data_IF_501440763783
#
_entry.id   IF_501440763783
#
_cell.length_a   1.000
_cell.length_b   1.000
_cell.length_c   1.000
_cell.angle_alpha   90.00
_cell.angle_beta   90.00
_cell.angle_gamma   90.00
#
_symmetry.space_group_name_H-M   'P 1'
#
loop_
_entity.id
_entity.type
_entity.pdbx_description
1 polymer ?
#
# COMPACT_ATOMS: atom_id res chain seq x y z
N UNK A 1 56.47 1.26 -24.46
CA UNK A 1 55.41 0.68 -24.21
C UNK A 1 54.08 1.61 -23.85
N UNK A 2 54.02 2.50 -24.73
CA UNK A 2 52.87 2.98 -25.25
C UNK A 2 51.12 3.49 -24.18
N UNK A 3 52.07 4.73 -23.77
CA UNK A 3 50.25 5.42 -23.42
C UNK A 3 49.06 5.06 -22.96
N UNK A 4 49.05 4.75 -24.82
CA UNK A 4 47.72 4.11 -25.36
C UNK A 4 47.13 2.88 -24.25
N UNK A 5 47.89 2.32 -23.89
CA UNK A 5 47.44 1.07 -22.93
C UNK A 5 46.85 1.44 -21.62
N UNK A 6 47.82 2.36 -20.86
CA UNK A 6 47.39 2.65 -19.59
C UNK A 6 45.97 3.83 -19.03
N UNK A 7 45.80 4.09 -20.15
CA UNK A 7 44.56 5.51 -20.69
C UNK A 7 43.43 4.32 -20.68
N UNK A 8 43.50 2.93 -21.93
CA UNK A 8 42.14 2.09 -21.70
C UNK A 8 42.03 1.16 -20.32
N UNK A 9 43.05 1.08 -19.77
CA UNK A 9 42.93 0.67 -18.55
C UNK A 9 42.54 1.73 -17.25
N UNK A 10 42.66 2.93 -17.50
CA UNK A 10 41.83 3.37 -16.49
C UNK A 10 40.27 4.15 -16.79
N UNK A 11 40.40 4.10 -17.76
CA UNK A 11 38.94 3.98 -18.63
C UNK A 11 37.86 2.59 -18.17
N UNK A 12 38.52 1.85 -18.27
CA UNK A 12 37.87 0.48 -18.40
C UNK A 12 37.79 0.04 -16.45
N UNK A 13 39.10 0.08 -15.67
CA UNK A 13 38.75 0.45 -14.19
C UNK A 13 37.48 1.60 -13.67
N UNK A 14 37.54 2.82 -14.06
CA UNK A 14 36.62 3.89 -13.52
C UNK A 14 35.23 3.52 -14.70
N UNK A 15 35.04 3.04 -15.26
CA UNK A 15 33.99 2.33 -15.78
C UNK A 15 33.12 1.27 -14.61
N UNK A 16 34.29 0.52 -14.88
CA UNK A 16 33.54 -1.33 -13.59
C UNK A 16 33.69 0.01 -12.18
N UNK A 17 34.22 0.97 -11.35
CA UNK A 17 34.32 1.30 -10.72
C UNK A 17 32.55 2.10 -10.73
N UNK A 18 32.38 2.92 -11.84
CA UNK A 18 31.13 3.83 -11.40
C UNK A 18 29.65 2.66 -11.44
N UNK A 19 30.13 2.04 -12.17
CA UNK A 19 28.97 0.87 -12.49
C UNK A 19 28.66 0.49 -11.23
N UNK A 20 29.67 0.14 -10.36
CA UNK A 20 29.36 -0.96 -8.88
C UNK A 20 29.33 0.37 -7.74
N UNK A 21 29.77 1.57 -8.29
CA UNK A 21 29.66 2.83 -6.95
C UNK A 21 27.56 3.35 -7.53
N UNK A 22 26.78 3.13 -8.94
CA UNK A 22 25.78 2.90 -8.82
C UNK A 22 24.88 2.16 -8.42
N UNK A 23 25.24 0.63 -8.90
CA UNK A 23 24.58 -0.23 -8.53
C UNK A 23 24.52 -0.71 -6.87
N UNK A 24 25.54 0.01 -6.13
CA UNK A 24 25.69 -0.04 -4.36
C UNK A 24 24.56 1.16 -3.84
N UNK A 25 24.52 2.60 -4.88
CA UNK A 25 23.72 3.52 -4.90
C UNK A 25 22.19 3.03 -4.26
N UNK A 26 21.99 2.40 -5.53
CA UNK A 26 20.14 1.79 -5.46
C UNK A 26 20.02 0.93 -3.75
N UNK A 27 20.89 0.48 -3.30
CA UNK A 27 20.87 -0.62 -2.34
C UNK A 27 20.72 0.75 -0.98
N UNK A 28 21.62 1.35 -0.97
CA UNK A 28 21.49 2.38 -0.07
C UNK A 28 20.12 3.38 -0.24
N UNK A 29 19.92 3.84 -1.18
CA UNK A 29 18.84 4.75 -1.99
C UNK A 29 18.49 4.15 -2.84
N UNK A 30 17.50 3.36 -3.04
CA UNK A 30 16.78 2.74 -3.97
C UNK A 30 15.86 4.17 -4.72
N UNK A 31 15.57 3.70 -5.94
CA UNK A 31 14.63 5.02 -6.58
C UNK A 31 13.13 4.86 -6.01
N UNK A 32 12.15 5.99 -6.25
CA UNK A 32 10.87 5.94 -6.21
C UNK A 32 10.50 4.77 -6.67
N UNK A 33 9.80 4.12 -6.37
CA UNK A 33 8.47 3.07 -7.04
C UNK A 33 7.32 3.80 -7.94
N UNK A 34 7.23 3.02 -8.87
CA UNK A 34 6.34 4.05 -10.01
C UNK A 34 5.61 3.77 -9.76
N UNK A 35 4.36 4.91 -9.66
CA UNK A 35 2.97 5.02 -9.24
C UNK A 35 2.20 5.34 -11.00
N UNK A 36 2.07 4.98 -11.33
CA UNK A 36 0.77 5.26 -12.54
C UNK A 36 -0.84 5.94 -12.25
N UNK A 37 -0.40 6.72 -12.14
CA UNK A 37 -1.68 7.79 -12.03
C UNK A 37 -3.41 7.58 -12.25
N UNK A 38 -2.84 6.99 -13.91
CA UNK A 38 -4.04 6.85 -14.61
C UNK A 38 -4.61 5.31 -14.24
N UNK A 39 -3.43 4.39 -13.74
CA UNK A 39 -3.85 3.12 -13.26
C UNK A 39 -4.73 2.80 -11.79
N UNK A 40 -3.77 3.68 -11.13
CA UNK A 40 -4.05 4.37 -9.38
C UNK A 40 -5.99 4.55 -9.22
N UNK A 41 -5.37 5.87 -10.58
CA UNK A 41 -6.98 6.09 -10.04
C UNK A 41 -8.32 5.49 -10.84
N UNK A 42 -8.13 4.32 -11.91
CA UNK A 42 -8.99 3.49 -11.89
C UNK A 42 -9.04 2.24 -10.94
N UNK A 43 -8.12 1.56 -10.54
CA UNK A 43 -8.16 0.41 -9.28
C UNK A 43 -8.62 0.82 -8.11
N UNK A 44 -7.87 2.00 -7.77
CA UNK A 44 -8.59 2.38 -6.18
C UNK A 44 -9.86 1.50 -5.94
N UNK A 45 -11.03 2.21 -6.98
CA UNK A 45 -12.19 2.21 -6.53
C UNK A 45 -13.40 0.99 -6.51
N UNK A 46 -12.19 0.30 -7.21
CA UNK A 46 -12.62 -1.73 -7.20
C UNK A 46 -12.25 -2.17 -5.88
N UNK A 47 -10.38 -1.65 -5.35
CA UNK A 47 -9.92 -2.28 -4.81
C UNK A 47 -10.49 -1.98 -2.84
N UNK A 48 -11.19 -0.57 -2.71
CA UNK A 48 -11.55 -0.09 -1.63
C UNK A 48 -12.95 -0.93 -1.30
N UNK A 49 -13.51 -1.21 -2.54
CA UNK A 49 -14.91 -2.07 -2.27
C UNK A 49 -14.72 -3.15 -2.32
N UNK A 50 -13.49 -3.50 -2.45
CA UNK A 50 -13.09 -5.27 -2.41
C UNK A 50 -13.06 -5.70 -0.88
N UNK A 51 -12.00 -4.56 -0.96
CA UNK A 51 -11.34 -4.47 0.92
C UNK A 51 -12.76 -4.50 1.77
N UNK A 52 -13.48 -3.75 1.49
CA UNK A 52 -14.91 -3.27 2.49
C UNK A 52 -15.39 -4.27 2.71
N UNK A 53 -15.68 -5.28 1.36
CA UNK A 53 -16.62 -6.25 1.29
C UNK A 53 -16.33 -7.84 2.03
N UNK A 54 -15.31 -7.84 3.18
CA UNK A 54 -14.47 -8.64 3.82
C UNK A 54 -13.30 -9.50 2.95
N UNK A 55 -13.16 -9.11 1.47
CA UNK A 55 -12.29 -9.99 0.57
C UNK A 55 -11.08 -10.09 1.01
N UNK A 56 -10.34 -9.59 2.26
CA UNK A 56 -8.94 -10.06 2.55
C UNK A 56 -9.18 -9.76 4.18
N UNK A 57 -8.98 -8.12 4.14
CA UNK A 57 -8.38 -7.68 5.65
C UNK A 57 -9.33 -7.31 6.47
N UNK A 58 -11.06 -7.74 6.42
CA UNK A 58 -11.60 -7.11 6.91
C UNK A 58 -12.47 -8.21 7.81
N UNK A 59 -12.74 -8.52 9.24
CA UNK A 59 -13.22 -9.48 9.92
C UNK A 59 -14.67 -9.09 10.35
N UNK A 60 -15.53 -10.16 10.87
CA UNK A 60 -17.15 -9.62 11.72
C UNK A 60 -16.79 -8.89 12.75
N UNK A 61 -17.99 -7.37 12.07
CA UNK A 61 -17.70 -6.85 13.82
C UNK A 61 -17.90 -7.26 14.67
N UNK A 62 -16.88 -6.75 16.22
CA UNK A 62 -16.96 -7.36 16.95
C UNK A 62 -18.42 -5.75 17.76
N UNK A 63 -18.48 -5.15 17.18
CA UNK A 63 -19.87 -3.90 17.73
C UNK A 63 -21.17 -4.58 17.32
N UNK A 64 -22.29 -4.07 18.66
CA UNK A 64 -23.20 -4.96 18.38
C UNK A 64 -23.97 -4.55 16.71
N UNK A 65 -24.58 -5.48 16.35
CA UNK A 65 -25.24 -5.28 15.14
C UNK A 65 -26.59 -4.14 15.00
N UNK A 66 -27.00 -3.89 16.45
CA UNK A 66 -27.99 -2.08 15.92
C UNK A 66 -27.49 -1.15 15.95
N UNK A 67 -26.06 -1.18 15.89
CA UNK A 67 -25.25 -0.02 15.45
C UNK A 67 -25.01 0.06 14.18
N UNK A 68 -25.34 -0.65 13.15
CA UNK A 68 -25.27 -0.41 12.04
C UNK A 68 -23.83 -0.57 11.46
N UNK A 69 -22.83 -1.67 12.01
CA UNK A 69 -21.51 -1.41 12.00
C UNK A 69 -20.91 -1.65 10.37
N UNK A 70 -19.97 -0.33 9.84
CA UNK A 70 -19.31 -0.88 8.37
C UNK A 70 -18.20 -0.76 8.52
N UNK A 71 -17.51 -1.81 7.66
CA UNK A 71 -16.07 -1.03 8.03
C UNK A 71 -15.73 0.24 6.42
N UNK A 72 -14.72 0.18 6.47
CA UNK A 72 -13.92 1.66 5.68
C UNK A 72 -12.75 1.23 5.74
N UNK A 73 -12.38 1.43 4.44
CA UNK A 73 -10.47 1.37 3.98
C UNK A 73 -10.38 2.79 3.34
N UNK A 74 -9.01 3.36 3.97
CA UNK A 74 -8.11 4.34 3.30
C UNK A 74 -6.93 3.51 2.77
N UNK A 75 -6.41 3.63 1.10
CA UNK A 75 -5.51 2.98 0.47
C UNK A 75 -4.25 4.35 0.21
N UNK A 76 -3.19 4.26 0.03
CA UNK A 76 -2.01 4.90 -0.41
C UNK A 76 -0.93 3.81 -1.54
N UNK A 77 -1.56 4.09 -2.51
CA UNK A 77 -0.65 3.76 -3.99
C UNK A 77 1.18 3.66 -3.30
N UNK A 78 1.88 2.55 -3.26
CA UNK A 78 2.94 2.81 -3.30
C UNK A 78 3.80 2.46 -4.85
N UNK A 79 3.18 1.14 -5.21
CA UNK A 79 4.09 0.69 -6.59
C UNK A 79 3.22 0.38 -7.43
N UNK A 80 3.03 0.87 -8.49
CA UNK A 80 1.92 -0.12 -9.80
C UNK A 80 2.94 -0.73 -10.42
N UNK A 81 2.54 -2.05 -11.21
CA UNK A 81 2.96 -2.71 -12.04
C UNK A 81 2.63 -3.37 -13.04
N UNK A 82 2.92 -3.12 -14.14
CA UNK A 82 1.87 -3.64 -15.23
C UNK A 82 2.68 -5.33 -15.56
N UNK A 83 1.73 -6.20 -15.74
CA UNK A 83 2.34 -7.77 -16.44
C UNK A 83 1.29 -8.14 -17.26
N UNK A 84 1.60 -8.19 -18.67
CA UNK A 84 0.80 -8.08 -20.08
C UNK A 84 -0.57 -7.33 -19.53
N UNK A 85 -1.49 -8.42 -19.40
CA UNK A 85 -3.35 -8.19 -19.16
C UNK A 85 -3.63 -8.07 -17.40
N UNK A 86 -2.36 -8.40 -16.43
CA UNK A 86 -2.40 -8.05 -15.16
C UNK A 86 -2.26 -6.57 -14.52
N UNK A 87 -2.47 -6.25 -13.39
CA UNK A 87 -1.96 -4.80 -12.72
C UNK A 87 -1.76 -5.62 -11.90
N UNK A 88 -0.51 -5.40 -10.97
CA UNK A 88 -0.50 -5.07 -9.50
C UNK A 88 -0.07 -3.67 -9.10
N UNK A 89 -0.61 -4.08 -7.92
CA UNK A 89 -0.82 -2.46 -6.81
C UNK A 89 -0.57 -2.78 -5.98
N UNK A 90 0.99 -2.48 -5.28
CA UNK A 90 1.29 -2.20 -3.69
C UNK A 90 0.83 -1.34 -2.84
N UNK A 91 -0.09 -1.51 -1.82
CA UNK A 91 -0.87 -0.60 -1.09
C UNK A 91 -0.28 -0.99 0.56
N UNK A 92 -0.39 0.47 0.91
CA UNK A 92 -0.49 0.40 2.34
C UNK A 92 -2.05 0.97 2.76
N UNK A 93 -2.70 0.22 3.58
CA UNK A 93 -4.02 0.49 4.29
C UNK A 93 -4.28 0.29 5.06
N UNK A 94 -5.21 1.49 5.75
CA UNK A 94 -6.02 1.24 7.14
C UNK A 94 -7.55 1.17 7.27
N UNK A 95 -7.57 0.14 7.56
CA UNK A 95 -8.71 0.12 7.67
C UNK A 95 -9.47 -0.24 9.17
N UNK A 96 -10.35 0.37 9.03
CA UNK A 96 -11.42 0.22 10.46
C UNK A 96 -13.03 -0.25 10.83
N UNK A 97 -13.55 -1.03 11.33
CA UNK A 97 -14.84 -1.11 11.34
C UNK A 97 -15.69 0.08 12.43
N UNK A 98 -16.65 0.85 11.73
CA UNK A 98 -17.06 2.55 12.25
C UNK A 98 -18.62 1.61 12.07
N UNK A 99 -19.34 2.60 12.83
CA UNK A 99 -20.86 3.27 13.61
C UNK A 99 -20.87 4.27 14.04
N UNK A 100 -22.33 4.94 13.87
CA UNK A 100 -22.62 5.95 14.27
C UNK A 100 -23.13 5.76 15.79
N UNK A 101 -22.97 6.74 16.77
CA UNK A 101 -23.43 6.50 18.17
C UNK A 101 -24.12 7.94 18.08
N UNK A 102 -25.20 8.29 18.53
CA UNK A 102 -25.97 9.82 18.43
C UNK A 102 -25.52 10.45 17.38
N UNK A 103 -24.71 11.35 17.31
CA UNK A 103 -24.16 12.38 16.88
C UNK A 103 -22.76 12.63 16.31
N UNK A 104 -21.88 11.31 17.03
CA UNK A 104 -20.72 10.71 16.87
C UNK A 104 -20.34 10.19 16.23
N UNK A 105 -19.25 9.48 15.55
CA UNK A 105 -18.74 8.46 15.17
C UNK A 105 -17.76 7.35 16.12
N UNK A 106 -17.57 6.34 16.25
CA UNK A 106 -17.25 5.35 16.80
C UNK A 106 -16.72 4.10 16.35
N UNK A 107 -15.20 3.73 16.37
CA UNK A 107 -14.66 2.87 15.67
C UNK A 107 -14.10 2.12 16.86
N UNK A 108 -13.88 0.64 16.41
CA UNK A 108 -13.15 -0.41 17.20
C UNK A 108 -12.10 -1.37 16.78
N UNK A 109 -12.81 -2.29 15.72
CA UNK A 109 -11.67 -2.99 15.42
C UNK A 109 -10.95 -2.31 14.42
N UNK A 110 -9.88 -2.56 13.71
CA UNK A 110 -9.01 -2.27 12.33
C UNK A 110 -7.59 -2.75 12.24
N UNK A 111 -7.37 -2.48 11.02
CA UNK A 111 -5.55 -3.15 10.79
C UNK A 111 -5.10 -2.16 10.16
N UNK A 112 -3.99 -1.69 9.94
CA UNK A 112 -2.93 -1.10 8.99
C UNK A 112 -2.24 -1.46 9.03
N UNK A 113 -2.21 -2.21 7.53
CA UNK A 113 -1.12 -3.05 6.93
C UNK A 113 -0.62 -2.83 5.20
N UNK A 114 0.16 -3.84 4.84
CA UNK A 114 0.17 -3.14 3.52
C UNK A 114 0.01 -4.98 2.96
N UNK A 115 -0.83 -4.27 1.66
CA UNK A 115 -1.30 -5.38 0.86
C UNK A 115 -0.60 -5.20 -0.94
N UNK A 116 -0.64 -6.47 -1.42
CA UNK A 116 -0.73 -6.42 -2.66
C UNK A 116 -2.30 -7.32 -3.37
N UNK A 117 -2.63 -6.07 -4.07
CA UNK A 117 -4.00 -6.26 -5.12
C UNK A 117 -3.20 -6.41 -6.20
N UNK A 118 -3.79 -7.58 -6.92
CA UNK A 118 -3.71 -8.18 -8.62
C UNK A 118 -5.32 -7.21 -9.08
N UNK A 119 -5.13 -6.97 -10.02
CA UNK A 119 -6.34 -6.84 -10.87
C UNK A 119 -5.81 -7.41 -12.14
N UNK A 120 -7.27 -7.86 -12.96
CA UNK A 120 -7.43 -8.18 -14.14
C UNK A 120 -7.45 -6.88 -15.12
N UNK A 121 -7.19 -6.22 -15.90
CA UNK A 121 -7.46 -5.26 -16.94
C UNK A 121 -7.42 -5.03 -18.10
N UNK A 122 -7.85 -6.55 -18.67
CA UNK A 122 -8.49 -7.17 -19.93
C UNK A 122 -9.76 -6.31 -20.47
N UNK A 123 -10.66 -5.79 -19.35
CA UNK A 123 -11.51 -5.03 -19.78
C UNK A 123 -11.53 -3.81 -19.83
N UNK A 124 -12.77 -3.42 -19.50
CA UNK A 124 -13.14 -1.48 -19.76
C UNK A 124 -13.11 -0.76 -18.00
N UNK A 125 -13.02 -1.68 -17.01
CA UNK A 125 -13.27 -1.69 -15.68
C UNK A 125 -12.39 -2.84 -15.15
N UNK A 126 -11.30 -2.52 -14.19
CA UNK A 126 -10.34 -3.42 -14.04
C UNK A 126 -11.46 -4.58 -12.66
N UNK A 127 -10.89 -5.30 -12.97
CA UNK A 127 -11.54 -6.46 -12.08
C UNK A 127 -10.44 -6.74 -10.84
N UNK A 128 -10.62 -6.93 -9.48
CA UNK A 128 -9.67 -7.47 -8.12
C UNK A 128 -9.45 -9.13 -8.45
N UNK A 129 -8.54 -9.67 -8.58
CA UNK A 129 -8.60 -11.39 -8.39
C UNK A 129 -7.67 -11.72 -7.30
N UNK A 130 -6.90 -10.91 -6.86
CA UNK A 130 -6.36 -11.42 -5.76
C UNK A 130 -6.45 -10.01 -4.50
N UNK A 131 -6.14 -10.46 -3.57
CA UNK A 131 -5.19 -9.79 -2.39
C UNK A 131 -4.52 -10.11 -1.23
N UNK A 132 -3.06 -10.35 -1.65
CA UNK A 132 -2.45 -10.91 -0.59
C UNK A 132 -1.76 -10.41 0.54
N UNK A 133 -1.82 -10.39 1.78
CA UNK A 133 -1.48 -10.06 2.77
C UNK A 133 -0.14 -10.21 3.38
N UNK A 134 0.73 -10.19 4.08
CA UNK A 134 2.07 -10.45 4.60
C UNK A 134 1.88 -11.18 5.48
N UNK A 135 2.42 -12.25 5.90
CA UNK A 135 2.23 -12.84 7.01
C UNK A 135 2.90 -12.35 8.62
N UNK A 136 2.33 -13.08 9.43
CA UNK A 136 2.28 -12.12 10.62
C UNK A 136 3.27 -12.67 11.75
N UNK A 137 3.99 -11.59 12.46
CA UNK A 137 5.33 -12.17 13.24
C UNK A 137 6.14 -13.01 12.66
N UNK A 138 7.24 -14.04 13.24
CA UNK A 138 8.72 -14.00 12.62
C UNK A 138 8.71 -14.32 11.10
N UNK A 139 7.41 -14.40 10.59
CA UNK A 139 6.80 -14.74 8.89
C UNK A 139 6.87 -13.25 8.32
N UNK A 140 6.17 -12.13 8.37
CA UNK A 140 6.44 -10.75 8.46
C UNK A 140 7.49 -10.02 6.94
N UNK A 141 8.51 -10.12 8.22
CA UNK A 141 9.65 -9.82 7.02
C UNK A 141 9.89 -10.65 5.67
N UNK A 142 10.01 -12.05 5.99
CA UNK A 142 10.11 -12.88 4.82
C UNK A 142 9.03 -12.47 4.11
N UNK A 143 7.55 -12.50 4.12
CA UNK A 143 6.34 -12.86 2.95
C UNK A 143 6.50 -11.35 2.34
N UNK A 144 6.55 -10.17 3.19
CA UNK A 144 6.98 -8.60 2.58
C UNK A 144 7.88 -8.77 1.20
N UNK A 145 9.49 -9.37 1.71
CA UNK A 145 10.32 -9.79 0.70
C UNK A 145 9.93 -10.92 -0.67
N UNK A 146 8.96 -11.62 -0.18
CA UNK A 146 8.29 -12.48 -1.59
C UNK A 146 6.83 -11.98 -2.50
N UNK A 147 5.95 -11.13 -1.58
CA UNK A 147 5.07 -10.11 -2.21
C UNK A 147 5.06 -9.17 -3.13
N UNK A 148 6.39 -8.04 -2.70
CA UNK A 148 6.46 -6.85 -2.59
C UNK A 148 8.08 -6.68 -3.79
N UNK A 149 8.02 -5.33 -4.00
CA UNK A 149 9.67 -4.89 -4.88
C UNK A 149 10.57 -4.70 -4.17
N UNK A 150 11.32 -4.35 -4.09
CA UNK A 150 13.16 -3.92 -3.20
C UNK A 150 12.42 -2.47 -3.23
N UNK A 151 11.70 -2.01 -4.18
CA UNK A 151 11.62 -0.33 -4.57
C UNK A 151 10.02 0.03 -3.37
N UNK A 152 9.21 -1.30 -3.66
CA UNK A 152 8.10 -0.79 -2.75
C UNK A 152 8.67 -0.82 -1.44
N UNK A 153 9.34 -2.10 -1.12
CA UNK A 153 9.76 -2.53 0.54
C UNK A 153 10.74 -0.87 1.07
N UNK A 154 11.35 -0.04 -0.20
CA UNK A 154 12.14 1.20 0.71
C UNK A 154 11.30 2.57 0.81
N UNK A 155 10.05 2.18 -0.14
CA UNK A 155 9.40 3.36 0.50
C UNK A 155 8.71 3.10 1.78
N UNK A 156 7.74 1.91 1.48
CA UNK A 156 7.39 1.33 2.83
C UNK A 156 8.12 1.83 4.21
N UNK A 157 9.51 1.34 4.13
CA UNK A 157 10.32 1.70 5.35
C UNK A 157 10.54 3.53 5.51
N UNK A 158 10.55 3.83 3.93
CA UNK A 158 10.74 5.47 3.86
C UNK A 158 9.90 6.00 4.73
N UNK A 159 8.34 5.76 4.26
CA UNK A 159 7.47 6.56 4.89
C UNK A 159 7.17 5.88 6.48
N UNK A 160 7.08 4.58 6.93
CA UNK A 160 8.01 4.78 8.42
C UNK A 160 8.40 5.59 9.21
N UNK A 161 9.37 5.90 8.77
CA UNK A 161 10.72 6.29 9.44
C UNK A 161 10.44 7.89 9.60
N UNK A 162 9.66 8.24 8.47
CA UNK A 162 8.66 9.51 8.09
C UNK A 162 7.82 9.83 8.89
N UNK A 163 7.22 8.70 9.26
CA UNK A 163 5.22 8.95 10.48
C UNK A 163 4.20 9.22 9.14
N UNK A 164 4.93 9.22 7.75
CA UNK A 164 3.85 9.03 6.48
C UNK A 164 2.86 7.78 6.96
N UNK A 165 2.45 7.94 7.69
CA UNK A 165 0.87 6.65 7.53
C UNK A 165 -0.22 7.09 6.47
N UNK A 166 -1.02 5.86 6.13
CA UNK A 166 -2.17 6.58 5.29
C UNK A 166 -2.77 7.04 6.48
N UNK A 167 -4.10 8.47 6.11
CA UNK A 167 -4.63 8.60 7.10
C UNK A 167 -6.25 7.48 7.24
N UNK A 168 -6.36 7.64 8.40
CA UNK A 168 -7.74 7.02 8.84
C UNK A 168 -8.95 7.20 7.86
N UNK A 169 -9.77 6.15 7.74
CA UNK A 169 -10.93 6.39 6.83
C UNK A 169 -12.05 7.17 7.65
N UNK A 170 -11.83 7.77 8.32
CA UNK A 170 -12.94 9.13 9.31
C UNK A 170 -13.78 9.94 8.66
N UNK A 171 -13.48 10.74 7.33
CA UNK A 171 -13.85 11.38 6.62
C UNK A 171 -14.95 10.62 5.56
N UNK A 172 -14.39 9.49 5.45
CA UNK A 172 -15.31 8.02 4.71
C UNK A 172 -16.32 8.20 5.25
N UNK A 173 -15.97 7.14 6.26
CA UNK A 173 -17.31 6.69 7.51
C UNK A 173 -18.19 8.00 7.72
N UNK A 174 -17.69 9.02 8.03
CA UNK A 174 -18.52 10.47 8.89
C UNK A 174 -19.37 10.16 7.51
N UNK A 175 -19.04 10.99 6.56
CA UNK A 175 -19.72 11.04 5.70
C UNK A 175 -20.88 9.94 5.56
N UNK A 176 -20.52 8.71 5.17
CA UNK A 176 -21.29 7.86 5.05
C UNK A 176 -22.47 7.61 5.87
N UNK A 177 -22.38 7.84 7.13
CA UNK A 177 -23.24 7.77 8.44
C UNK A 177 -23.61 9.45 8.50
N UNK A 178 -23.61 10.35 7.62
CA UNK A 178 -24.27 11.75 7.69
C UNK A 178 -24.08 12.27 8.53
N UNK A 179 -22.60 12.34 9.08
CA UNK A 179 -22.11 12.99 9.71
C UNK A 179 -21.35 14.26 9.34
N UNK A 180 -20.74 15.40 9.90
CA UNK A 180 -20.44 16.74 9.35
C UNK A 180 -18.75 16.14 8.92
N UNK A 181 -18.60 17.20 7.76
CA UNK A 181 -16.70 17.02 7.43
C UNK A 181 -15.98 17.05 8.72
N UNK A 182 -14.98 16.19 9.16
CA UNK A 182 -13.83 16.12 9.90
C UNK A 182 -14.32 15.51 11.20
N UNK A 183 -15.43 14.89 11.16
CA UNK A 183 -15.65 14.15 12.18
C UNK A 183 -15.17 13.29 12.76
N UNK A 184 -14.04 12.69 13.57
CA UNK A 184 -12.98 11.84 13.92
C UNK A 184 -13.75 11.09 14.66
N UNK A 185 -13.33 9.88 14.45
CA UNK A 185 -13.74 8.81 15.80
C UNK A 185 -13.45 8.53 16.40
N UNK A 186 -13.92 8.31 17.72
CA UNK A 186 -13.46 8.07 19.21
C UNK A 186 -13.61 6.04 19.01
N UNK A 187 -12.79 5.52 19.54
CA UNK A 187 -12.43 4.48 20.19
C UNK A 187 -14.22 3.77 21.00
N UNK A 188 -14.46 2.89 20.68
CA UNK A 188 -15.83 2.62 21.26
C UNK A 188 -15.30 1.15 22.20
N UNK A 189 -15.97 1.96 23.47
CA UNK A 189 -15.13 0.73 24.40
C UNK A 189 -16.64 0.15 24.79
N UNK A 190 -16.71 -1.13 24.93
CA UNK A 190 -17.57 -2.06 25.05
C UNK A 190 -18.12 -2.37 26.45
#
# INVERSE_FOLDING_TARGET
MRLKTWSALLTGAALVTAVTVWHESWRVWPPLPEVDQRVSAAALPVIDRYLESGGAVVWPSSMPARMGPRWFCAEVPIETERRGSQVRVSLEVDCGDYARVGGGLVNHAGTRTHVLATLDHSGAVPVVRDVAEPDDGAFWRPSMKRLFSERALAEFDRRERQGRYVEEPDSEAARAFGLPPGTKARRYEM
#
